data_IF_662005375344
#
_entry.id   IF_662005375344
#
_cell.length_a   1.000
_cell.length_b   1.000
_cell.length_c   1.000
_cell.angle_alpha   90.00
_cell.angle_beta   90.00
_cell.angle_gamma   90.00
#
_symmetry.space_group_name_H-M   'P 1'
#
loop_
_entity.id
_entity.type
_entity.pdbx_description
1 polymer ?
#
# COMPACT_ATOMS: atom_id res chain seq x y z
N UNK A 1 -9.78 13.39 -1.88
CA UNK A 1 -8.08 12.91 -2.10
C UNK A 1 -7.31 13.17 -1.94
N UNK A 2 -7.18 14.83 -1.44
CA UNK A 2 -5.59 14.80 -0.80
C UNK A 2 -5.04 14.68 0.44
N UNK A 3 -6.42 14.70 0.99
CA UNK A 3 -5.94 14.35 2.33
C UNK A 3 -5.52 12.81 3.02
N UNK A 4 -5.43 11.70 2.09
CA UNK A 4 -4.81 10.86 2.38
C UNK A 4 -3.58 10.73 2.04
N UNK A 5 -3.11 11.36 0.79
CA UNK A 5 -1.93 11.25 0.13
C UNK A 5 -1.18 12.23 1.50
N UNK A 6 -1.40 13.50 1.37
CA UNK A 6 -0.76 13.91 3.05
C UNK A 6 -0.32 13.20 3.92
N UNK A 7 -1.86 12.27 4.12
CA UNK A 7 -1.73 11.27 5.35
C UNK A 7 -0.12 9.99 5.20
N UNK A 8 -0.28 9.69 4.23
CA UNK A 8 0.63 8.76 3.38
C UNK A 8 2.32 9.10 3.49
N UNK A 9 2.17 10.71 3.14
CA UNK A 9 3.46 11.68 3.33
C UNK A 9 3.73 11.90 5.18
N UNK A 10 2.93 12.17 5.92
CA UNK A 10 3.00 12.28 7.12
C UNK A 10 3.45 10.96 8.28
N UNK A 11 2.75 10.00 7.41
CA UNK A 11 3.16 8.41 8.13
C UNK A 11 4.56 8.30 7.62
N UNK A 12 5.06 8.83 6.89
CA UNK A 12 6.44 8.47 6.35
C UNK A 12 6.43 6.81 5.06
N UNK A 13 4.77 6.83 4.82
CA UNK A 13 4.70 5.51 3.64
C UNK A 13 5.93 5.93 2.42
N UNK A 14 6.04 6.77 1.85
CA UNK A 14 6.85 7.24 1.20
C UNK A 14 9.25 7.30 1.16
N UNK A 15 9.01 6.79 2.45
CA UNK A 15 10.36 6.25 2.71
C UNK A 15 10.85 5.20 2.14
N UNK A 16 9.68 3.82 2.37
CA UNK A 16 9.53 2.84 1.19
C UNK A 16 9.02 2.79 0.42
N UNK A 17 8.08 3.44 -0.26
CA UNK A 17 6.85 3.02 -1.29
C UNK A 17 7.10 4.06 -2.18
N UNK A 18 6.70 4.23 -3.50
CA UNK A 18 6.30 5.19 -4.74
C UNK A 18 5.32 4.88 -5.20
N UNK A 19 4.36 6.43 -6.03
CA UNK A 19 3.33 5.83 -6.71
C UNK A 19 3.50 4.66 -7.91
N UNK A 20 4.18 4.75 -8.43
CA UNK A 20 4.71 3.89 -9.96
C UNK A 20 6.36 3.18 -9.98
N UNK A 21 6.74 3.15 -8.83
CA UNK A 21 7.89 2.57 -8.72
C UNK A 21 8.35 1.44 -7.43
N UNK A 22 9.16 0.52 -7.81
CA UNK A 22 10.21 -0.30 -6.40
C UNK A 22 10.61 0.14 -5.94
N UNK A 23 10.50 0.62 -4.24
CA UNK A 23 12.03 1.52 -3.13
C UNK A 23 12.02 -0.10 -2.35
N UNK A 24 11.47 0.10 -1.30
CA UNK A 24 11.49 -1.38 -0.59
C UNK A 24 10.36 -1.97 -0.82
N UNK A 25 9.34 -1.41 -0.69
CA UNK A 25 8.16 -1.87 -0.89
C UNK A 25 7.90 -1.79 -2.21
N UNK A 26 6.63 -2.21 -2.67
CA UNK A 26 5.99 -2.56 -4.00
C UNK A 26 5.75 -0.89 -4.33
N UNK A 27 5.28 -0.47 -5.53
CA UNK A 27 4.95 0.87 -5.91
C UNK A 27 2.93 0.70 -5.74
N UNK A 28 2.30 1.74 -4.93
CA UNK A 28 1.03 1.62 -4.94
C UNK A 28 0.60 1.31 -6.03
N UNK A 29 0.63 1.74 -7.51
CA UNK A 29 0.23 1.27 -8.90
C UNK A 29 0.14 -0.26 -8.68
N UNK A 30 0.85 -0.91 -8.38
CA UNK A 30 1.27 -2.45 -8.57
C UNK A 30 -0.03 -2.66 -7.46
N UNK A 31 0.06 -2.22 -6.40
CA UNK A 31 -0.69 -2.93 -5.04
C UNK A 31 -1.96 -2.93 -5.60
N UNK A 32 -2.87 -1.90 -6.72
CA UNK A 32 -3.96 -1.17 -6.96
C UNK A 32 -4.09 -2.61 -8.30
N UNK A 33 -2.96 -2.90 -9.03
CA UNK A 33 -3.11 -3.92 -9.48
C UNK A 33 -3.65 -5.38 -9.46
N UNK A 34 -2.40 -5.51 -8.43
CA UNK A 34 -2.50 -6.68 -8.10
C UNK A 34 -4.58 -7.48 -7.12
N UNK A 35 -4.43 -6.46 -6.36
CA UNK A 35 -5.90 -6.31 -5.98
C UNK A 35 -7.21 -5.97 -6.76
N UNK A 36 -7.15 -5.77 -7.50
CA UNK A 36 -7.83 -5.35 -8.27
C UNK A 36 -9.02 -6.07 -8.66
N UNK A 37 -10.45 -5.95 -8.39
CA UNK A 37 -11.85 -6.57 -8.26
C UNK A 37 -11.52 -7.42 -7.28
N UNK A 38 -10.48 -7.71 -6.66
CA UNK A 38 -11.04 -8.18 -4.42
C UNK A 38 -11.80 -7.29 -3.98
N UNK A 39 -13.11 -8.09 -3.64
CA UNK A 39 -14.15 -7.41 -2.27
C UNK A 39 -13.25 -6.88 -1.36
N UNK A 40 -11.97 -7.82 -0.89
CA UNK A 40 -11.42 -8.09 0.24
C UNK A 40 -10.60 -6.68 0.25
N UNK A 41 -10.15 -5.67 -0.85
CA UNK A 41 -8.54 -5.26 -0.57
C UNK A 41 -8.56 -4.37 0.23
N UNK A 42 -9.66 -3.45 0.71
CA UNK A 42 -9.49 -2.46 1.47
C UNK A 42 -9.06 -3.00 2.85
N UNK A 43 -9.70 -4.10 3.43
CA UNK A 43 -9.62 -5.07 4.69
C UNK A 43 -8.50 -5.50 4.85
N UNK A 44 -8.03 -5.97 3.68
CA UNK A 44 -6.74 -6.87 2.94
C UNK A 44 -5.48 -5.87 3.36
N UNK A 45 -5.28 -4.52 2.83
CA UNK A 45 -4.44 -3.83 2.98
C UNK A 45 -4.74 -3.18 4.29
N UNK A 46 -5.57 -2.44 4.84
CA UNK A 46 -5.69 -1.93 5.97
C UNK A 46 -5.46 -2.80 7.37
N UNK A 47 -5.44 -3.86 7.34
CA UNK A 47 -5.12 -4.82 8.12
C UNK A 47 -3.18 -5.13 7.76
N UNK A 48 -2.59 -4.82 6.61
CA UNK A 48 -1.66 -5.05 6.23
C UNK A 48 -0.56 -3.39 6.72
N UNK A 49 -1.07 -2.61 6.95
CA UNK A 49 -0.53 -1.10 7.35
C UNK A 49 -0.57 -1.10 8.51
N UNK A 50 -1.99 -2.03 9.72
CA UNK A 50 -1.98 -1.91 11.08
C UNK A 50 -0.77 -2.70 11.67
N UNK A 51 -0.69 -3.58 11.21
CA UNK A 51 0.02 -4.93 11.69
C UNK A 51 1.35 -5.43 11.61
N UNK A 52 1.58 -4.84 10.02
CA UNK A 52 2.28 -5.46 9.20
C UNK A 52 1.91 -6.22 8.75
N UNK A 53 3.31 -6.87 7.25
CA UNK A 53 2.82 -7.45 6.04
C UNK A 53 4.24 -8.90 6.04
N UNK A 54 4.06 -9.95 5.45
CA UNK A 54 5.85 -10.00 5.11
C UNK A 54 5.27 -11.30 3.85
N UNK A 55 5.88 -12.01 3.41
CA UNK A 55 5.93 -12.53 2.35
C UNK A 55 4.38 -12.77 1.12
N UNK A 56 4.12 -11.77 0.72
CA UNK A 56 3.43 -10.92 -0.21
C UNK A 56 4.19 -10.56 -1.51
N UNK A 57 4.94 -9.48 -1.22
CA UNK A 57 5.66 -9.20 -2.27
C UNK A 57 7.39 -9.62 -2.34
N UNK A 58 7.20 -10.29 -1.51
CA UNK A 58 8.97 -10.75 -1.25
C UNK A 58 9.30 -10.67 0.44
N UNK A 59 10.41 -11.22 0.06
CA UNK A 59 11.22 -11.25 1.45
C UNK A 59 11.21 -10.11 2.42
N UNK A 60 11.41 -9.14 2.09
CA UNK A 60 11.54 -7.70 3.12
C UNK A 60 9.92 -7.81 3.48
N UNK A 61 9.69 -7.98 4.84
CA UNK A 61 8.65 -7.61 5.85
C UNK A 61 8.13 -5.92 5.91
N UNK A 62 7.27 -5.58 5.89
CA UNK A 62 6.49 -4.03 6.01
C UNK A 62 6.30 -4.19 7.42
N UNK A 63 6.86 -3.29 8.25
CA UNK A 63 6.37 -3.68 9.67
C UNK A 63 5.32 -3.10 10.18
N UNK A 64 4.55 -2.95 11.41
CA UNK A 64 3.44 -2.51 11.70
C UNK A 64 3.58 -0.57 11.46
N UNK A 65 2.59 -0.06 11.36
CA UNK A 65 2.48 1.14 10.93
C UNK A 65 2.00 2.36 12.00
N UNK A 66 2.18 3.18 12.91
CA UNK A 66 1.16 3.97 13.50
C UNK A 66 0.29 4.73 13.09
N UNK A 67 -1.11 3.97 12.72
CA UNK A 67 -2.32 4.35 12.27
C UNK A 67 -3.17 3.97 13.23
N UNK A 68 -4.53 4.46 13.34
CA UNK A 68 -5.92 3.99 13.30
C UNK A 68 -6.05 3.07 12.48
N UNK A 69 -7.52 2.36 12.78
CA UNK A 69 -8.05 1.71 11.85
C UNK A 69 -8.93 2.36 10.67
N UNK A 70 -9.15 3.73 11.08
CA UNK A 70 -9.64 4.69 10.07
C UNK A 70 -8.88 5.44 9.07
N UNK A 71 -7.50 5.33 9.85
CA UNK A 71 -6.17 5.65 8.82
C UNK A 71 -6.00 5.00 7.93
N UNK A 72 -5.70 3.86 8.42
CA UNK A 72 -5.51 2.34 8.11
C UNK A 72 -6.37 2.29 6.60
N UNK A 73 -8.28 2.37 6.89
CA UNK A 73 -8.77 2.14 5.74
C UNK A 73 -8.26 3.22 4.60
N UNK A 74 -8.37 4.50 5.31
CA UNK A 74 -8.86 5.64 4.12
C UNK A 74 -7.16 5.69 2.81
N UNK A 75 -5.77 5.28 3.81
CA UNK A 75 -4.68 4.99 3.54
C UNK A 75 -5.30 3.77 2.04
N UNK A 76 -5.46 2.38 2.60
CA UNK A 76 -5.70 1.17 1.78
C UNK A 76 -6.47 1.82 0.42
N UNK A 77 -7.98 2.73 0.66
CA UNK A 77 -8.57 2.86 0.05
C UNK A 77 -8.51 3.92 -1.22
N UNK A 78 -7.33 4.76 -0.51
CA UNK A 78 -5.93 5.26 -1.00
C UNK A 78 -4.94 4.89 -2.42
N UNK A 79 -4.41 3.54 -1.96
CA UNK A 79 -3.56 3.09 -2.62
C UNK A 79 -4.19 2.25 -3.80
N UNK A 80 -6.07 1.67 -3.23
CA UNK A 80 -6.36 0.91 -4.41
C UNK A 80 -7.13 2.12 -5.22
N UNK A 81 -6.96 3.07 -5.23
CA UNK A 81 -7.26 4.36 -6.10
C UNK A 81 -6.16 4.62 -7.00
N UNK A 82 -4.90 4.42 -6.79
CA UNK A 82 -4.23 4.53 -7.75
C UNK A 82 -4.14 4.14 -9.10
N UNK A 83 -3.77 4.43 -10.38
CA UNK A 83 -3.83 4.02 -11.67
C UNK A 83 -3.28 2.52 -11.87
N UNK A 84 -3.89 1.48 -11.40
CA UNK A 84 -3.38 0.38 -11.44
C UNK A 84 -2.04 -0.19 -12.87
N UNK A 85 -1.06 -0.30 -11.77
CA UNK A 85 0.20 -0.98 -13.40
C UNK A 85 0.37 -2.29 -12.97
N UNK A 86 0.75 -2.77 -14.02
CA UNK A 86 1.33 -4.48 -13.81
C UNK A 86 3.01 -4.19 -12.75
N UNK A 87 3.46 -5.26 -12.48
CA UNK A 87 4.96 -5.46 -11.84
C UNK A 87 5.68 -5.44 -13.29
N UNK A 88 6.86 -4.91 -13.46
CA UNK A 88 8.21 -5.85 -14.39
C UNK A 88 7.93 -7.27 -13.80
N UNK A 89 7.74 -8.15 -15.21
CA UNK A 89 8.51 -9.72 -14.90
C UNK A 89 9.48 -9.81 -13.69
N UNK A 90 10.32 -9.27 -13.94
CA UNK A 90 11.61 -9.26 -13.25
C UNK A 90 11.94 -8.25 -12.14
N UNK A 91 10.25 -8.23 -11.38
CA UNK A 91 10.47 -7.22 -9.97
C UNK A 91 10.41 -8.26 -8.59
#
# INVERSE_FOLDING_TARGET
>A
MAKAKSLAEAKGCFACHQVEAKVVGPAFAWVAYKYKGSPKAIDTLSHAIEHGVSGVWGGMPMPAQSVTPAQAKELAAWVMAQKPIAPPKSA
#
